data_IF_029056052782
#
_entry.id   IF_029056052782
#
_cell.length_a   1.000
_cell.length_b   1.000
_cell.length_c   1.000
_cell.angle_alpha   90.00
_cell.angle_beta   90.00
_cell.angle_gamma   90.00
#
_symmetry.space_group_name_H-M   'P 1'
#
loop_
_entity.id
_entity.type
_entity.pdbx_description
1 polymer ?
#
# COMPACT_ATOMS: atom_id res chain seq x y z
N UNK A 1 -2.96 13.72 13.15
CA UNK A 1 -1.72 13.77 12.87
C UNK A 1 -0.65 12.56 12.77
N UNK A 2 -1.94 11.65 13.50
CA UNK A 2 -1.19 10.02 13.53
C UNK A 2 -0.62 9.22 12.20
N UNK A 3 -0.62 9.75 11.11
CA UNK A 3 -0.12 9.01 9.82
C UNK A 3 1.48 8.89 9.65
N UNK A 4 2.09 7.93 10.95
CA UNK A 4 3.48 8.61 11.13
C UNK A 4 4.21 6.89 11.27
N UNK A 5 5.11 6.56 10.34
CA UNK A 5 5.69 5.41 10.14
C UNK A 5 6.40 4.55 11.82
N UNK A 6 7.24 5.65 11.95
CA UNK A 6 8.22 5.90 12.72
C UNK A 6 8.49 7.59 12.94
N UNK A 7 9.27 7.75 14.38
CA UNK A 7 9.49 9.06 15.01
C UNK A 7 11.29 8.43 15.63
N UNK A 8 11.92 9.76 15.19
CA UNK A 8 13.74 9.67 16.28
C UNK A 8 14.38 8.95 15.39
N UNK A 9 14.02 8.70 13.68
CA UNK A 9 15.08 7.14 13.60
C UNK A 9 16.32 8.33 12.99
N UNK A 10 17.47 7.54 13.37
CA UNK A 10 18.86 8.02 12.93
C UNK A 10 18.64 7.58 11.62
N UNK A 11 18.90 8.40 10.65
CA UNK A 11 19.28 7.77 8.82
C UNK A 11 20.21 8.22 8.62
N UNK A 12 20.98 8.25 7.51
CA UNK A 12 21.81 9.17 6.76
C UNK A 12 21.03 10.20 6.07
N UNK A 13 21.90 11.36 5.18
CA UNK A 13 21.55 12.16 4.53
C UNK A 13 20.37 11.32 3.57
N UNK A 14 18.88 12.25 3.47
CA UNK A 14 18.12 11.33 2.74
C UNK A 14 17.82 12.39 1.47
N UNK A 15 17.63 12.06 0.30
CA UNK A 15 17.28 12.74 -0.69
C UNK A 15 16.10 12.23 -1.80
N UNK A 16 15.19 12.95 -2.19
CA UNK A 16 13.97 12.96 -3.15
C UNK A 16 14.24 11.43 -4.27
N UNK A 17 13.37 10.07 -3.90
CA UNK A 17 13.89 8.89 -4.57
C UNK A 17 14.25 8.02 -4.07
N UNK A 18 15.48 8.24 -2.70
CA UNK A 18 15.86 7.18 -1.95
C UNK A 18 14.98 6.31 -1.63
N UNK A 19 15.27 4.98 -1.50
CA UNK A 19 14.23 3.78 -0.86
C UNK A 19 14.58 3.26 0.46
N UNK A 20 13.43 3.39 0.85
CA UNK A 20 13.59 3.27 2.88
C UNK A 20 12.70 1.86 2.77
N UNK A 21 13.42 0.62 3.64
CA UNK A 21 13.11 -0.44 4.15
C UNK A 21 12.38 -0.09 5.11
N UNK A 22 10.87 -0.67 5.77
CA UNK A 22 10.37 -1.03 6.85
C UNK A 22 10.35 -2.34 7.47
N UNK A 23 11.13 -2.79 8.07
CA UNK A 23 11.39 -4.06 8.41
C UNK A 23 10.59 -4.63 9.22
N UNK A 24 10.48 -6.19 9.24
CA UNK A 24 9.39 -7.08 10.05
C UNK A 24 7.79 -6.71 9.88
N UNK A 25 7.56 -6.09 8.73
CA UNK A 25 6.30 -5.83 8.17
C UNK A 25 5.63 -7.45 7.34
N UNK A 26 5.76 -8.42 7.77
CA UNK A 26 5.45 -9.38 7.14
C UNK A 26 4.27 -9.87 7.78
N UNK A 27 3.93 -10.03 9.23
CA UNK A 27 3.26 -10.08 10.15
C UNK A 27 2.25 -8.50 9.97
N UNK A 28 0.92 -8.49 10.06
CA UNK A 28 -0.23 -7.38 10.46
C UNK A 28 0.09 -6.34 9.23
N UNK A 29 0.96 -6.40 8.34
CA UNK A 29 1.17 -5.10 7.29
C UNK A 29 0.12 -5.39 6.71
N UNK A 30 0.07 -6.24 5.23
CA UNK A 30 -0.51 -6.09 4.23
C UNK A 30 -1.96 -6.40 5.01
N UNK A 31 -2.35 -7.84 5.72
CA UNK A 31 -3.57 -7.64 6.22
C UNK A 31 -4.37 -6.70 6.99
N UNK A 32 -3.64 -5.82 7.31
CA UNK A 32 -4.29 -4.43 8.06
C UNK A 32 -4.40 -3.39 7.40
N UNK A 33 -3.79 -3.47 5.74
CA UNK A 33 -4.06 -2.37 4.67
C UNK A 33 -5.39 -1.88 4.40
N UNK A 34 -5.89 -0.64 4.14
CA UNK A 34 -6.73 -0.14 4.05
C UNK A 34 -6.68 0.72 2.33
N UNK A 35 -7.58 1.21 1.92
CA UNK A 35 -8.12 2.09 1.14
C UNK A 35 -8.35 3.30 1.48
N UNK A 36 -7.50 4.11 2.77
CA UNK A 36 -7.94 5.51 3.42
C UNK A 36 -7.42 6.05 2.33
N UNK A 37 -7.97 7.38 2.12
CA UNK A 37 -7.80 8.60 1.30
C UNK A 37 -7.48 7.55 0.10
N UNK A 38 -8.37 7.07 -0.16
CA UNK A 38 -8.27 6.75 -1.75
C UNK A 38 -6.95 6.12 -2.36
N UNK A 39 -5.79 5.80 -1.56
CA UNK A 39 -4.70 5.15 -1.92
C UNK A 39 -5.03 3.63 -2.66
N UNK A 40 -4.61 3.23 -3.55
CA UNK A 40 -4.82 1.69 -3.76
C UNK A 40 -3.97 0.71 -2.95
N UNK A 41 -3.90 -0.20 -2.51
CA UNK A 41 -3.00 -1.28 -1.79
C UNK A 41 -1.92 -1.01 -2.92
N UNK A 42 -0.80 -1.78 -2.02
CA UNK A 42 0.36 -2.02 -2.72
C UNK A 42 0.26 -3.58 -3.09
N UNK A 43 1.28 -3.82 -4.45
CA UNK A 43 1.71 -5.06 -5.01
C UNK A 43 2.50 -5.66 -4.04
N UNK A 44 2.47 -7.04 -3.61
CA UNK A 44 3.05 -7.55 -2.42
C UNK A 44 4.19 -8.56 -3.66
N UNK A 45 5.42 -8.79 -3.39
CA UNK A 45 6.14 -9.73 -3.93
C UNK A 45 6.97 -10.45 -3.14
N UNK A 46 7.14 -12.04 -3.84
CA UNK A 46 7.63 -12.90 -3.38
C UNK A 46 8.96 -12.91 -4.06
N UNK A 47 9.91 -13.60 -2.85
CA UNK A 47 11.59 -13.75 -3.56
C UNK A 47 11.75 -15.48 -3.17
N UNK A 48 12.29 -15.84 -3.72
CA UNK A 48 12.33 -17.58 -3.65
C UNK A 48 13.52 -17.72 -4.22
N UNK A 49 14.51 -18.20 -3.56
CA UNK A 49 15.68 -18.30 -4.08
C UNK A 49 16.62 -16.93 -4.71
N UNK A 50 17.11 -17.05 -5.88
CA UNK A 50 17.73 -16.11 -7.01
C UNK A 50 16.11 -15.65 -7.84
N UNK A 51 14.90 -16.45 -7.47
CA UNK A 51 13.87 -15.53 -8.49
C UNK A 51 12.85 -14.76 -7.40
N UNK A 52 11.62 -13.87 -8.23
CA UNK A 52 11.28 -12.82 -7.40
C UNK A 52 10.10 -13.08 -8.76
N UNK A 53 8.82 -12.74 -7.94
CA UNK A 53 7.62 -12.29 -9.11
C UNK A 53 6.19 -11.74 -8.16
N UNK A 54 5.50 -11.09 -8.96
CA UNK A 54 4.21 -10.28 -8.03
C UNK A 54 3.62 -11.65 -7.69
N UNK A 55 3.73 -12.02 -6.14
CA UNK A 55 2.44 -12.86 -5.94
C UNK A 55 0.98 -12.47 -5.54
N UNK A 56 0.91 -10.48 -5.45
CA UNK A 56 -0.59 -10.46 -5.51
C UNK A 56 -0.44 -8.97 -6.14
N UNK A 57 -0.94 -8.67 -7.16
CA UNK A 57 -0.97 -7.64 -7.72
C UNK A 57 -1.69 -6.44 -6.62
N UNK A 58 -0.59 -5.15 -6.89
CA UNK A 58 -1.48 -4.11 -7.07
C UNK A 58 -2.54 -3.51 -7.11
N UNK A 59 -3.37 -2.69 -6.36
CA UNK A 59 -4.78 -2.75 -6.51
C UNK A 59 -4.68 -1.36 -7.85
N UNK A 60 -5.76 -1.35 -8.37
CA UNK A 60 -6.34 0.25 -9.24
C UNK A 60 -6.63 0.94 -8.63
N UNK A 61 -6.97 2.20 -8.88
CA UNK A 61 -8.41 3.56 -8.55
C UNK A 61 -9.49 2.78 -8.85
N UNK A 62 -9.78 2.07 -10.10
CA UNK A 62 -10.86 1.58 -10.49
C UNK A 62 -11.31 0.18 -8.92
N UNK A 63 -10.24 -0.50 -8.86
CA UNK A 63 -10.37 -1.42 -7.86
C UNK A 63 -11.08 -0.95 -6.44
N UNK A 64 -10.73 -0.01 -5.85
CA UNK A 64 -11.35 1.07 -4.58
C UNK A 64 -12.68 1.24 -5.33
N UNK A 65 -13.46 1.82 -6.35
CA UNK A 65 -14.80 1.91 -6.98
C UNK A 65 -15.50 0.99 -6.91
N UNK A 66 -15.20 -0.31 -7.40
CA UNK A 66 -15.43 -1.25 -8.13
C UNK A 66 -16.67 -1.36 -7.19
N UNK A 67 -16.47 -1.50 -6.02
CA UNK A 67 -18.11 -1.91 -5.05
C UNK A 67 -18.86 -1.40 -5.48
N UNK A 68 -18.79 -0.14 -5.66
CA UNK A 68 -19.56 1.07 -5.34
C UNK A 68 -20.63 0.91 -6.54
N UNK A 69 -22.25 1.60 -5.98
CA UNK A 69 -23.03 1.55 -6.97
C UNK A 69 -23.97 2.70 -6.65
N UNK A 70 -24.30 3.21 -7.99
CA UNK A 70 -24.86 4.64 -8.20
C UNK A 70 -26.23 3.92 -7.77
N UNK A 71 -27.25 4.89 -6.70
CA UNK A 71 -28.54 4.68 -6.59
C UNK A 71 -29.68 5.30 -7.55
N UNK A 72 -30.22 4.69 -8.26
CA UNK A 72 -31.50 5.06 -9.28
C UNK A 72 -32.10 6.15 -9.04
N UNK A 73 -32.22 6.52 -7.77
CA UNK A 73 -32.67 8.07 -7.66
C UNK A 73 -31.75 9.00 -7.39
N UNK A 74 -30.27 8.60 -7.90
CA UNK A 74 -29.45 9.70 -7.84
C UNK A 74 -29.03 10.11 -9.57
N UNK A 75 -29.82 8.81 -10.54
CA UNK A 75 -29.68 9.70 -12.07
C UNK A 75 -30.44 11.07 -12.46
N UNK A 76 -30.20 11.84 -12.98
CA UNK A 76 -31.09 12.79 -13.41
C UNK A 76 -31.59 12.35 -14.95
#
# INVERSE_FOLDING_TARGET
>A
TGDILAENRKLPELESGDVLAILDTGAYGYSMASQYNCRPRCPEVMIFEDRHGIMRRGESVVDIVNTMKRLPWHEK
#
